data_IF_927133090044
#
_entry.id   IF_927133090044
#
_cell.length_a   1.000
_cell.length_b   1.000
_cell.length_c   1.000
_cell.angle_alpha   90.00
_cell.angle_beta   90.00
_cell.angle_gamma   90.00
#
_symmetry.space_group_name_H-M   'P 1'
#
loop_
_entity.id
_entity.type
_entity.pdbx_description
1 polymer ?
#
# COMPACT_ATOMS: atom_id res chain seq x y z
N UNK A 1 7.52 32.12 -8.80
CA UNK A 1 7.99 31.46 -7.97
C UNK A 1 7.88 30.04 -8.14
N UNK A 2 8.61 29.53 -8.78
CA UNK A 2 9.52 27.81 -9.49
C UNK A 2 9.31 27.28 -8.10
N UNK A 3 8.40 26.80 -7.67
CA UNK A 3 8.70 25.65 -6.34
C UNK A 3 9.58 24.26 -6.84
N UNK A 4 10.02 24.46 -6.83
CA UNK A 4 11.15 23.28 -7.05
C UNK A 4 11.46 22.43 -5.71
N UNK A 5 10.79 21.75 -5.14
CA UNK A 5 11.05 20.93 -4.31
C UNK A 5 10.96 19.27 -4.26
N UNK A 6 11.71 18.77 -5.12
CA UNK A 6 11.41 17.48 -5.81
C UNK A 6 11.46 16.91 -4.30
N UNK A 7 9.97 15.46 -4.73
CA UNK A 7 10.43 14.11 -4.10
C UNK A 7 10.67 13.83 -3.00
N UNK A 8 10.72 14.09 -2.30
CA UNK A 8 11.44 13.95 -0.57
C UNK A 8 10.92 14.02 0.64
N UNK A 9 9.56 14.35 0.78
CA UNK A 9 8.82 14.35 1.94
C UNK A 9 7.79 13.17 1.48
N UNK A 10 7.96 12.11 1.67
CA UNK A 10 7.45 10.95 1.82
C UNK A 10 5.71 11.31 2.48
N UNK A 11 4.93 11.71 1.65
CA UNK A 11 3.39 12.10 1.87
C UNK A 11 2.89 11.24 2.66
N UNK A 12 2.79 11.01 3.85
CA UNK A 12 2.61 10.42 4.97
C UNK A 12 1.07 10.28 5.17
N UNK A 13 0.06 11.13 5.12
CA UNK A 13 -1.07 10.85 4.94
C UNK A 13 -1.60 10.59 3.41
N UNK A 14 -0.56 10.19 2.15
CA UNK A 14 -1.20 9.44 1.69
C UNK A 14 -1.06 7.87 1.26
N UNK A 15 0.25 7.40 2.46
CA UNK A 15 0.50 6.41 2.46
C UNK A 15 -0.50 6.16 3.45
N UNK A 16 -1.14 6.78 4.72
CA UNK A 16 -1.70 6.40 6.03
C UNK A 16 -3.03 5.73 5.01
N UNK A 17 -3.56 6.99 4.09
CA UNK A 17 -4.85 6.89 3.46
C UNK A 17 -4.95 5.58 2.65
N UNK A 18 -3.71 4.90 2.28
CA UNK A 18 -3.65 4.00 0.95
C UNK A 18 -3.67 2.83 1.89
N UNK A 19 -3.01 2.51 2.47
CA UNK A 19 -2.77 1.72 3.65
C UNK A 19 -4.28 1.20 4.69
N UNK A 20 -5.23 2.56 5.19
CA UNK A 20 -5.97 2.11 5.54
C UNK A 20 -7.18 1.82 4.62
N UNK A 21 -7.23 2.18 3.54
CA UNK A 21 -7.83 1.16 2.00
C UNK A 21 -8.02 0.07 2.00
N UNK A 22 -6.35 -0.30 1.64
CA UNK A 22 -5.80 -1.44 1.26
C UNK A 22 -6.32 -2.15 2.24
N UNK A 23 -5.57 -2.20 3.56
CA UNK A 23 -6.06 -3.19 4.87
C UNK A 23 -7.26 -3.21 5.44
N UNK A 24 -8.12 -2.65 5.31
CA UNK A 24 -9.60 -3.15 5.32
C UNK A 24 -9.66 -3.47 4.75
N UNK A 25 -9.71 -3.20 2.95
CA UNK A 25 -10.36 -5.01 2.16
C UNK A 25 -9.67 -6.18 2.96
N UNK A 26 -8.19 -6.24 2.73
CA UNK A 26 -7.62 -7.48 2.88
C UNK A 26 -7.94 -8.10 4.59
N UNK A 27 -8.45 -7.25 5.23
CA UNK A 27 -8.96 -7.57 6.76
C UNK A 27 -10.62 -8.06 6.45
N UNK A 28 -11.12 -7.90 5.62
CA UNK A 28 -12.53 -8.37 4.77
C UNK A 28 -12.27 -9.18 4.03
N UNK A 29 -12.00 -9.49 3.06
CA UNK A 29 -11.28 -10.57 2.68
C UNK A 29 -10.90 -11.52 3.33
N UNK A 30 -10.12 -11.41 4.58
CA UNK A 30 -9.34 -12.72 5.23
C UNK A 30 -8.02 -12.42 4.96
N UNK A 31 -7.87 -11.87 3.65
CA UNK A 31 -6.05 -12.13 3.46
C UNK A 31 -5.07 -11.44 3.93
N UNK A 32 -5.33 -10.42 5.47
CA UNK A 32 -4.66 -9.91 6.77
C UNK A 32 -5.27 -10.76 7.92
N UNK A 33 -4.86 -10.86 8.78
CA UNK A 33 -5.81 -10.57 9.85
C UNK A 33 -6.21 -9.26 10.46
N UNK A 34 -7.33 -9.92 11.54
CA UNK A 34 -8.19 -8.72 11.98
C UNK A 34 -7.40 -8.40 13.05
N UNK A 35 -6.23 -7.73 13.24
CA UNK A 35 -5.57 -7.00 14.36
C UNK A 35 -5.23 -5.62 14.03
N UNK A 36 -4.70 -5.09 15.28
CA UNK A 36 -4.37 -3.28 15.56
C UNK A 36 -2.82 -3.48 15.42
N UNK A 37 -1.97 -4.74 15.13
CA UNK A 37 -0.98 -4.89 14.38
C UNK A 37 -0.96 -4.55 12.58
N UNK A 38 -0.12 -3.65 12.51
CA UNK A 38 0.71 -3.05 11.22
C UNK A 38 1.22 -4.58 10.47
N UNK A 39 0.21 -4.35 9.00
CA UNK A 39 0.86 -5.37 8.42
C UNK A 39 2.06 -5.05 7.59
N UNK A 40 3.47 -5.13 7.83
CA UNK A 40 4.56 -4.33 7.52
C UNK A 40 4.75 -4.56 5.97
N UNK A 41 4.15 -6.52 5.13
CA UNK A 41 4.38 -6.21 3.64
C UNK A 41 3.64 -5.25 3.20
N UNK A 42 2.52 -4.84 3.24
CA UNK A 42 1.32 -4.47 2.96
C UNK A 42 2.12 -2.75 2.84
N UNK A 43 2.35 -2.38 3.56
CA UNK A 43 3.38 -1.06 4.18
C UNK A 43 4.56 -0.78 2.94
N UNK A 44 5.07 -2.08 2.86
CA UNK A 44 6.13 -2.02 1.99
C UNK A 44 5.87 -1.64 0.58
N UNK A 45 4.58 -2.62 0.01
CA UNK A 45 4.26 -2.72 -1.09
C UNK A 45 3.85 -1.39 -1.41
N UNK A 46 3.12 -0.74 -0.64
CA UNK A 46 2.38 0.62 -0.47
C UNK A 46 4.18 1.88 -0.49
N UNK A 47 4.78 1.44 -0.08
CA UNK A 47 5.84 2.53 -0.28
C UNK A 47 6.56 2.24 -1.05
N UNK A 48 7.09 1.09 -2.20
CA UNK A 48 7.56 1.12 -3.26
C UNK A 48 6.52 1.39 -4.69
N UNK A 49 5.40 1.43 -4.21
CA UNK A 49 4.38 2.03 -5.36
C UNK A 49 4.23 3.59 -5.10
N UNK A 50 4.64 4.20 -4.34
CA UNK A 50 4.71 5.79 -4.31
C UNK A 50 6.48 5.89 -4.76
N UNK A 51 6.99 5.27 -4.15
CA UNK A 51 8.12 5.63 -4.98
C UNK A 51 8.20 5.33 -6.23
N UNK A 52 7.53 5.12 -6.74
CA UNK A 52 7.15 4.66 -8.12
C UNK A 52 6.46 5.40 -9.16
N UNK A 53 5.89 6.66 -8.25
CA UNK A 53 5.06 7.96 -8.80
C UNK A 53 3.39 7.47 -8.78
N UNK A 54 2.91 6.46 -7.68
CA UNK A 54 1.80 6.39 -7.78
C UNK A 54 1.20 7.27 -6.83
N UNK A 55 0.87 8.92 -7.42
CA UNK A 55 0.38 9.65 -5.95
C UNK A 55 -1.14 9.63 -6.11
N UNK A 56 -2.42 8.91 -6.93
CA UNK A 56 -3.44 8.69 -6.18
C UNK A 56 -3.77 7.57 -5.72
N UNK A 57 -4.38 8.38 -4.40
CA UNK A 57 -4.60 7.33 -2.99
C UNK A 57 -5.19 6.22 -3.30
N UNK A 58 -6.61 6.30 -4.19
CA UNK A 58 -7.02 4.77 -4.39
C UNK A 58 -6.66 3.86 -5.61
N UNK A 59 -5.70 4.49 -6.71
CA UNK A 59 -4.82 3.36 -7.14
C UNK A 59 -3.93 2.99 -6.89
N UNK A 60 -3.17 4.20 -6.03
CA UNK A 60 -1.83 3.36 -4.94
C UNK A 60 -2.34 2.08 -4.47
N UNK A 61 -3.92 2.56 -3.62
CA UNK A 61 -4.08 1.21 -2.36
C UNK A 61 -4.80 -0.27 -3.43
N UNK A 62 -5.62 0.08 -4.65
CA UNK A 62 -6.07 -1.16 -4.87
C UNK A 62 -4.95 -1.80 -5.94
N UNK A 63 -4.06 -0.86 -6.41
CA UNK A 63 -2.33 -1.86 -6.98
C UNK A 63 -1.85 -2.49 -5.61
N UNK A 64 -1.51 -2.02 -4.42
CA UNK A 64 -1.19 -2.30 -3.68
C UNK A 64 -1.72 -3.67 -2.98
N UNK A 65 -3.20 -3.86 -3.19
CA UNK A 65 -4.34 -4.79 -2.81
C UNK A 65 -3.46 -6.12 -3.75
N UNK A 66 -3.89 -5.80 -5.42
CA UNK A 66 -3.47 -6.51 -6.61
C UNK A 66 -2.08 -6.91 -6.00
N UNK A 67 -1.01 -6.84 -5.58
CA UNK A 67 0.69 -7.08 -5.73
C UNK A 67 0.48 -7.95 -4.28
N UNK A 68 -0.22 -7.34 -3.42
CA UNK A 68 -0.33 -8.59 -2.51
C UNK A 68 -0.98 -9.87 -2.24
N UNK A 69 -2.18 -9.73 -3.12
CA UNK A 69 -2.77 -10.86 -3.02
C UNK A 69 -2.04 -11.69 -3.89
N UNK A 70 -1.14 -11.16 -4.53
CA UNK A 70 -0.57 -12.15 -6.18
C UNK A 70 0.79 -13.22 -5.52
N UNK A 71 1.30 -11.96 -4.98
CA UNK A 71 2.38 -12.73 -3.99
C UNK A 71 2.14 -13.81 -2.80
N UNK A 72 1.14 -13.69 -2.15
CA UNK A 72 0.55 -14.24 -1.79
C UNK A 72 0.27 -15.84 -1.84
N UNK A 73 -0.42 -15.62 -3.14
CA UNK A 73 -0.64 -16.76 -4.31
C UNK A 73 0.74 -17.60 -4.37
N UNK A 74 1.45 -16.99 -4.86
CA UNK A 74 2.49 -17.04 -5.27
C UNK A 74 3.43 -18.14 -3.84
N UNK A 75 3.16 -17.61 -2.79
CA UNK A 75 4.00 -17.95 -0.95
C UNK A 75 2.78 -19.50 -0.91
N UNK A 76 1.34 -19.57 -1.40
CA UNK A 76 0.99 -20.95 -1.31
C UNK A 76 1.24 -21.84 -2.07
N UNK A 77 1.42 -21.56 -3.03
CA UNK A 77 2.12 -23.01 -4.19
C UNK A 77 3.28 -23.18 -4.23
N UNK A 78 4.46 -22.68 -3.86
CA UNK A 78 5.63 -22.95 -3.20
C UNK A 78 5.96 -24.22 -1.83
#
# INVERSE_FOLDING_TARGET
>A
MLVERGFQVMNVELVSDAYAIAANYLRRSGAIPDSLATNDRLLEIIVKLLQHGEFNKIRLANKAITRFEAQSEARAVA
#
